data_IF_144429928984
#
_entry.id   IF_144429928984
#
_cell.length_a   1.000
_cell.length_b   1.000
_cell.length_c   1.000
_cell.angle_alpha   90.00
_cell.angle_beta   90.00
_cell.angle_gamma   90.00
#
_symmetry.space_group_name_H-M   'P 1'
#
loop_
_entity.id
_entity.type
_entity.pdbx_description
1 polymer ?
#
# COMPACT_ATOMS: atom_id res chain seq x y z
N UNK A 1 6.92 -6.75 -15.09
CA UNK A 1 5.73 -6.72 -13.93
C UNK A 1 7.08 -7.50 -12.71
N UNK A 2 6.52 -6.37 -11.82
CA UNK A 2 7.10 -6.63 -10.43
C UNK A 2 6.15 -7.45 -9.27
N UNK A 3 6.46 -7.86 -8.23
CA UNK A 3 6.02 -8.36 -7.02
C UNK A 3 5.92 -8.04 -5.83
N UNK A 4 4.96 -7.17 -4.95
CA UNK A 4 5.55 -6.85 -3.83
C UNK A 4 4.41 -7.55 -2.57
N UNK A 5 4.77 -6.68 -1.82
CA UNK A 5 4.17 -7.19 -0.34
C UNK A 5 3.82 -5.98 0.38
N UNK A 6 2.96 -5.35 0.71
CA UNK A 6 2.31 -4.66 1.41
C UNK A 6 1.63 -4.78 2.73
N UNK A 7 1.98 -3.99 3.89
CA UNK A 7 1.46 -4.68 5.39
C UNK A 7 0.78 -3.49 6.17
N UNK A 8 -1.03 -3.89 6.12
CA UNK A 8 -1.75 -3.17 7.06
C UNK A 8 -2.03 -4.02 8.74
N UNK A 9 -2.05 -3.03 9.65
CA UNK A 9 -2.42 -3.75 10.87
C UNK A 9 -4.43 -3.65 10.10
N UNK A 10 -5.12 -4.89 10.62
CA UNK A 10 -6.38 -4.92 10.35
C UNK A 10 -7.79 -3.59 11.11
N UNK A 11 -7.16 -3.69 12.31
CA UNK A 11 -7.53 -2.07 12.74
C UNK A 11 -7.74 -1.16 12.10
N UNK A 12 -6.46 -0.44 11.39
CA UNK A 12 -6.72 0.40 10.41
C UNK A 12 -6.91 0.75 9.05
N UNK A 13 -6.65 -0.77 8.62
CA UNK A 13 -7.32 -0.74 6.98
C UNK A 13 -7.27 -2.25 7.11
N UNK A 14 -8.35 -3.10 6.76
CA UNK A 14 -9.02 -4.66 6.95
C UNK A 14 -9.12 -4.69 5.60
N UNK A 15 -9.39 -6.09 5.18
CA UNK A 15 -9.14 -6.60 4.03
C UNK A 15 -10.72 -6.89 3.89
N UNK A 16 -11.77 -6.70 4.57
CA UNK A 16 -12.80 -6.15 4.90
C UNK A 16 -13.48 -4.70 3.87
N UNK A 17 -12.22 -3.90 4.11
CA UNK A 17 -12.80 -2.19 3.97
C UNK A 17 -11.52 -2.38 2.68
N UNK A 18 -10.79 -2.94 2.25
CA UNK A 18 -10.24 -2.91 0.72
C UNK A 18 -11.59 -3.97 -0.51
N UNK A 19 -11.85 -4.37 0.17
CA UNK A 19 -12.85 -5.41 -0.46
C UNK A 19 -14.89 -4.84 -0.67
N UNK A 20 -14.62 -3.79 0.44
CA UNK A 20 -15.87 -2.59 0.21
C UNK A 20 -15.52 -1.46 -0.58
N UNK A 21 -14.34 -1.08 -0.68
CA UNK A 21 -13.99 0.69 -0.95
C UNK A 21 -13.27 0.01 -2.45
N UNK A 22 -12.63 -1.09 -2.70
CA UNK A 22 -12.36 -1.66 -4.61
C UNK A 22 -10.97 -1.43 -4.29
N UNK A 23 -10.61 -0.04 -4.36
CA UNK A 23 -9.57 0.62 -4.73
C UNK A 23 -9.58 2.17 -3.54
N UNK A 24 -8.01 1.89 -3.04
CA UNK A 24 -7.97 3.05 -1.85
C UNK A 24 -6.15 3.59 -2.25
N UNK A 25 -5.87 4.88 -1.93
CA UNK A 25 -4.60 5.22 -2.15
C UNK A 25 -3.52 4.43 -0.56
N UNK A 26 -2.03 3.84 -0.71
CA UNK A 26 -1.71 3.44 0.45
C UNK A 26 -0.85 4.65 0.80
N UNK A 27 -1.13 5.10 2.05
CA UNK A 27 -0.43 6.87 2.66
C UNK A 27 0.31 5.83 3.76
N UNK A 28 0.78 7.25 4.54
CA UNK A 28 1.27 7.03 5.63
C UNK A 28 2.58 6.43 6.07
N UNK A 29 3.10 6.32 4.56
CA UNK A 29 4.62 5.70 4.57
C UNK A 29 5.82 6.21 4.43
N UNK A 30 6.28 6.47 5.82
CA UNK A 30 7.18 7.14 6.02
C UNK A 30 8.44 6.66 6.10
N UNK A 31 8.77 5.49 5.94
CA UNK A 31 10.22 4.65 5.76
C UNK A 31 10.37 4.87 4.23
N UNK A 32 12.11 5.45 4.29
CA UNK A 32 12.80 5.81 3.30
C UNK A 32 12.55 4.76 1.92
N UNK A 33 12.98 3.34 2.44
CA UNK A 33 13.42 2.10 1.90
C UNK A 33 11.79 2.18 0.92
N UNK A 34 10.69 1.55 2.03
CA UNK A 34 9.24 1.69 1.37
C UNK A 34 9.25 2.66 0.49
N UNK A 35 9.27 3.94 0.50
CA UNK A 35 9.36 4.98 -0.35
C UNK A 35 9.36 4.73 -1.50
N UNK A 36 11.01 4.04 -1.87
CA UNK A 36 11.91 3.63 -3.07
C UNK A 36 10.87 2.61 -3.48
N UNK A 37 10.65 1.69 -2.65
CA UNK A 37 9.64 0.25 -3.47
C UNK A 37 8.62 0.96 -3.89
N UNK A 38 7.81 1.75 -3.34
CA UNK A 38 6.55 2.26 -4.10
C UNK A 38 6.65 2.90 -5.29
N UNK A 39 8.16 4.04 -5.12
CA UNK A 39 8.19 4.56 -6.27
C UNK A 39 8.52 3.99 -7.46
N UNK A 40 9.25 2.47 -7.26
CA UNK A 40 9.24 1.56 -8.41
C UNK A 40 8.26 0.72 -9.14
N UNK A 41 7.16 0.51 -8.15
CA UNK A 41 6.02 0.19 -8.60
C UNK A 41 4.96 0.85 -9.85
N UNK A 42 4.43 -0.60 -11.04
CA UNK A 42 4.06 0.08 -12.20
C UNK A 42 2.41 -0.06 -12.03
N UNK A 43 1.58 0.23 -12.79
CA UNK A 43 0.19 0.13 -13.02
C UNK A 43 0.07 -1.86 -13.58
N UNK A 44 -0.59 -2.32 -12.78
CA UNK A 44 -0.72 -3.97 -13.51
C UNK A 44 0.27 -4.55 -12.40
N UNK A 45 1.21 -4.29 -11.65
CA UNK A 45 1.97 -4.61 -10.70
C UNK A 45 1.02 -5.42 -9.70
N UNK A 46 1.29 -6.59 -9.08
CA UNK A 46 0.28 -7.00 -7.97
C UNK A 46 1.46 -7.36 -6.55
N UNK A 47 0.50 -7.38 -5.30
CA UNK A 47 0.73 -7.31 -4.42
C UNK A 47 0.46 -8.18 -3.24
N UNK A 48 0.75 -8.79 -2.49
CA UNK A 48 0.16 -9.76 -1.51
C UNK A 48 -0.53 -8.59 -0.44
N UNK A 49 -1.33 -8.25 -0.14
CA UNK A 49 -1.90 -7.39 1.32
C UNK A 49 -1.71 -8.75 2.60
N UNK A 50 -0.73 -7.89 3.49
CA UNK A 50 -0.46 -8.84 4.49
C UNK A 50 -1.34 -7.80 5.73
N UNK A 51 -2.16 -8.85 6.84
CA UNK A 51 -2.49 -8.26 7.86
C UNK A 51 -1.38 -8.32 8.58
N UNK A 52 -0.68 -6.98 9.43
CA UNK A 52 0.17 -7.65 10.47
C UNK A 52 0.40 -7.35 11.98
N UNK A 53 1.03 -7.39 12.81
CA UNK A 53 0.79 -7.32 14.27
C UNK A 53 -0.04 -8.28 14.82
N UNK A 54 -0.91 -8.37 15.14
CA UNK A 54 -1.98 -9.42 15.65
C UNK A 54 -2.38 -10.38 14.88
N UNK A 55 -2.58 -10.09 13.66
CA UNK A 55 -2.95 -11.20 12.69
C UNK A 55 -1.86 -11.63 11.47
N UNK A 56 -1.27 -12.49 11.54
CA UNK A 56 0.25 -11.95 10.81
C UNK A 56 -0.06 -13.35 9.28
N UNK A 57 -1.12 -12.52 8.51
CA UNK A 57 -1.03 -13.69 7.21
C UNK A 57 -1.21 -12.87 6.19
N UNK A 58 -0.58 -13.25 4.93
CA UNK A 58 -1.44 -12.73 3.31
C UNK A 58 -3.08 -13.18 3.61
N UNK A 59 -4.09 -12.46 3.06
CA UNK A 59 -5.53 -12.19 3.53
C UNK A 59 -5.85 -11.99 1.65
N UNK A 60 -5.51 -11.33 0.90
CA UNK A 60 -5.87 -11.41 -0.23
C UNK A 60 -4.34 -10.96 -1.26
N UNK A 61 -4.67 -10.48 -2.79
CA UNK A 61 -3.84 -10.01 -3.63
C UNK A 61 -4.34 -8.92 -4.21
N UNK A 62 -3.50 -7.63 -4.49
CA UNK A 62 -4.16 -6.73 -4.93
C UNK A 62 -3.19 -6.17 -5.99
N UNK A 63 -4.07 -5.13 -6.58
CA UNK A 63 -2.94 -4.77 -8.16
C UNK A 63 -2.91 -3.35 -7.74
N UNK A 64 -1.83 -2.57 -8.32
CA UNK A 64 -1.34 -1.31 -8.35
C UNK A 64 -2.22 -0.64 -9.60
N UNK A 65 -3.39 0.78 -9.30
CA UNK A 65 -4.11 1.17 -10.55
C UNK A 65 -3.48 2.65 -10.33
N UNK A 66 -2.85 2.75 -10.11
CA UNK A 66 -2.28 4.74 -9.85
C UNK A 66 -0.51 4.44 -9.66
N UNK A 67 0.11 5.09 -10.30
CA UNK A 67 1.68 5.09 -10.06
C UNK A 67 1.81 6.14 -9.43
N UNK A 68 2.95 5.88 -8.40
CA UNK A 68 3.63 6.97 -7.12
C UNK A 68 3.23 8.68 -7.29
N UNK A 69 2.30 9.06 -6.22
CA UNK A 69 1.90 10.50 -6.52
C UNK A 69 2.37 11.13 -4.75
N UNK A 70 2.09 12.88 -5.05
CA UNK A 70 3.02 13.16 -3.61
C UNK A 70 1.60 13.01 -2.74
N UNK A 71 1.72 12.23 -1.29
CA UNK A 71 1.33 12.61 -0.43
C UNK A 71 0.37 13.88 0.24
N UNK A 72 -1.07 13.69 -0.23
CA UNK A 72 -1.52 15.20 0.43
C UNK A 72 -1.60 15.23 1.83
N UNK A 73 -1.37 14.38 2.53
CA UNK A 73 -1.12 14.27 3.91
C UNK A 73 0.01 14.93 4.35
N UNK A 74 1.12 14.37 3.67
CA UNK A 74 2.77 15.16 4.39
C UNK A 74 2.97 16.15 4.08
N UNK A 75 2.52 17.20 5.23
CA UNK A 75 2.82 18.89 4.98
C UNK A 75 4.36 18.65 4.62
N UNK A 76 5.47 18.06 4.66
CA UNK A 76 6.89 18.01 4.18
C UNK A 76 7.16 17.72 2.79
N UNK A 77 6.35 17.40 1.91
CA UNK A 77 6.25 17.19 0.48
C UNK A 77 7.15 15.87 0.15
N UNK A 78 7.65 15.06 1.40
CA UNK A 78 8.87 14.28 1.10
C UNK A 78 8.25 12.73 0.78
N UNK A 79 6.79 12.67 0.64
CA UNK A 79 6.80 11.37 0.71
C UNK A 79 5.11 11.30 0.05
N UNK A 80 4.78 10.03 -0.44
CA UNK A 80 3.81 10.36 -1.83
C UNK A 80 3.13 8.53 -1.16
N UNK A 81 2.04 8.37 -2.23
CA UNK A 81 1.12 7.19 -2.24
C UNK A 81 1.14 6.55 -3.32
N UNK A 82 0.61 5.01 -3.46
CA UNK A 82 0.59 4.68 -4.70
C UNK A 82 -1.00 4.31 -4.83
#
# INVERSE_FOLDING_TARGET
MAYWLIKTEPGTWSWEDQLRDKVTFWDGVRNHQASNNMKAMKKGDQAFFYHSVDERRIVGIVEVVKEYYPDHTDDSGRFGMV
#
